data_IF_895152564556
#
_entry.id   IF_895152564556
#
_cell.length_a   1.000
_cell.length_b   1.000
_cell.length_c   1.000
_cell.angle_alpha   90.00
_cell.angle_beta   90.00
_cell.angle_gamma   90.00
#
_symmetry.space_group_name_H-M   'P 1'
#
loop_
_entity.id
_entity.type
_entity.pdbx_description
1 polymer ?
#
# COMPACT_ATOMS: atom_id res chain seq x y z
N UNK A 1 -28.51 -11.89 -11.34
CA UNK A 1 -27.58 -11.61 -11.05
C UNK A 1 -27.62 -9.69 -11.96
N UNK A 2 -27.61 -8.46 -11.20
CA UNK A 2 -27.97 -7.69 -11.98
C UNK A 2 -26.29 -7.19 -12.09
N UNK A 3 -26.31 -6.73 -13.86
CA UNK A 3 -24.50 -6.34 -14.17
C UNK A 3 -24.82 -5.23 -14.89
N UNK A 4 -23.54 -4.05 -14.86
CA UNK A 4 -23.73 -3.04 -15.75
C UNK A 4 -23.44 -3.34 -17.30
N UNK A 5 -23.33 -3.58 -18.61
CA UNK A 5 -23.24 -3.49 -19.84
C UNK A 5 -23.69 -2.31 -20.60
N UNK A 6 -22.28 -2.11 -21.70
CA UNK A 6 -22.54 -1.22 -22.36
C UNK A 6 -23.83 -2.17 -23.56
N UNK A 7 -24.63 -1.33 -24.16
CA UNK A 7 -25.67 -1.33 -25.30
C UNK A 7 -25.86 -2.41 -26.31
N UNK A 8 -24.81 -2.32 -27.01
CA UNK A 8 -24.19 -3.03 -27.68
C UNK A 8 -24.14 -4.81 -27.06
N UNK A 9 -22.97 -4.70 -25.72
CA UNK A 9 -22.69 -6.16 -25.33
C UNK A 9 -23.95 -6.45 -24.59
N UNK A 10 -24.91 -5.67 -24.01
CA UNK A 10 -26.05 -6.34 -23.72
C UNK A 10 -27.04 -6.67 -24.62
N UNK A 11 -27.00 -6.36 -25.75
CA UNK A 11 -28.17 -6.92 -26.44
C UNK A 11 -27.88 -8.49 -27.46
N UNK A 12 -26.19 -8.10 -27.34
CA UNK A 12 -25.41 -9.18 -28.06
C UNK A 12 -25.77 -10.64 -26.98
N UNK A 13 -25.43 -9.88 -25.75
CA UNK A 13 -25.55 -11.54 -24.81
C UNK A 13 -27.18 -11.46 -24.40
N UNK A 14 -27.93 -11.15 -24.60
CA UNK A 14 -29.49 -11.00 -24.40
C UNK A 14 -30.17 -10.87 -23.09
N UNK A 15 -29.19 -9.68 -22.20
CA UNK A 15 -29.27 -9.38 -21.44
C UNK A 15 -30.88 -8.29 -20.95
N UNK A 16 -31.47 -8.21 -20.84
CA UNK A 16 -32.55 -7.36 -20.36
C UNK A 16 -32.27 -6.30 -19.22
N UNK A 17 -33.06 -5.09 -19.27
CA UNK A 17 -32.64 -4.23 -18.49
C UNK A 17 -33.57 -4.39 -16.60
N UNK A 18 -33.32 -4.53 -15.85
CA UNK A 18 -33.97 -4.43 -15.00
C UNK A 18 -33.34 -3.60 -13.48
N UNK A 19 -34.57 -3.35 -12.79
CA UNK A 19 -34.07 -2.33 -11.59
C UNK A 19 -33.16 -3.02 -10.38
N UNK A 20 -32.85 -2.26 -9.72
CA UNK A 20 -31.93 -2.67 -8.03
C UNK A 20 -33.13 -3.35 -7.59
N UNK A 21 -32.82 -4.54 -6.60
CA UNK A 21 -33.72 -5.16 -5.69
C UNK A 21 -34.11 -4.15 -5.10
N UNK A 22 -35.39 -4.38 -4.35
CA UNK A 22 -36.10 -3.31 -3.01
C UNK A 22 -35.03 -3.93 -1.90
N UNK A 23 -34.48 -3.13 -0.85
CA UNK A 23 -33.47 -3.29 0.29
C UNK A 23 -32.16 -3.72 -0.16
N UNK A 24 -31.77 -3.31 -2.00
CA UNK A 24 -30.04 -3.35 -2.05
C UNK A 24 -29.37 -2.11 -1.65
N UNK A 25 -29.82 -0.56 -1.74
CA UNK A 25 -29.21 -0.36 -1.18
C UNK A 25 -28.62 0.08 0.32
N UNK A 26 -29.79 -0.22 0.96
CA UNK A 26 -29.63 -0.47 2.52
C UNK A 26 -28.64 -1.67 2.76
N UNK A 27 -28.52 -3.04 2.09
CA UNK A 27 -27.44 -3.90 2.58
C UNK A 27 -26.63 -3.11 2.18
N UNK A 28 -25.91 -2.78 1.01
CA UNK A 28 -25.13 -2.23 0.49
C UNK A 28 -24.18 -1.17 1.99
N UNK A 29 -25.12 -0.20 2.18
CA UNK A 29 -24.68 0.57 2.79
C UNK A 29 -24.30 0.13 4.23
N UNK A 30 -24.82 -0.99 4.94
CA UNK A 30 -24.74 -1.63 6.58
C UNK A 30 -23.73 -2.06 5.86
N UNK A 31 -23.12 -3.49 4.72
CA UNK A 31 -22.02 -3.73 4.60
C UNK A 31 -20.66 -2.25 4.16
N UNK A 32 -20.96 -1.71 3.36
CA UNK A 32 -19.90 -0.89 3.18
C UNK A 32 -19.33 0.16 4.38
N UNK A 33 -20.17 0.12 5.48
CA UNK A 33 -20.41 1.09 7.28
C UNK A 33 -19.64 0.26 8.13
N UNK A 34 -19.89 -1.31 7.88
CA UNK A 34 -19.05 -2.35 8.90
C UNK A 34 -18.32 -2.40 8.28
N UNK A 35 -17.72 -3.13 6.94
CA UNK A 35 -16.36 -2.78 6.46
C UNK A 35 -15.12 -1.53 6.51
N UNK A 36 -15.68 -0.22 6.61
CA UNK A 36 -14.79 0.47 6.61
C UNK A 36 -14.90 0.87 8.10
N UNK A 37 -15.90 0.70 8.59
CA UNK A 37 -15.51 0.55 10.48
C UNK A 37 -14.33 -0.88 10.81
N UNK A 38 -14.19 -1.99 10.10
CA UNK A 38 -13.57 -2.61 10.96
C UNK A 38 -11.97 -2.05 10.28
N UNK A 39 -11.90 -1.56 8.84
CA UNK A 39 -10.70 -0.78 8.13
C UNK A 39 -10.39 0.06 8.93
N UNK A 40 -11.00 0.95 9.34
CA UNK A 40 -10.33 2.22 10.80
C UNK A 40 -9.60 1.56 11.70
N UNK A 41 -10.35 0.69 12.54
CA UNK A 41 -10.09 0.00 13.96
C UNK A 41 -8.84 -0.56 13.20
N UNK A 42 -8.47 -1.15 12.12
CA UNK A 42 -7.33 -2.13 12.09
C UNK A 42 -5.80 -0.54 11.58
N UNK A 43 -6.64 0.04 11.18
CA UNK A 43 -5.42 1.34 11.09
C UNK A 43 -5.19 1.67 12.16
N UNK A 44 -6.08 2.06 12.81
CA UNK A 44 -5.78 2.35 14.36
C UNK A 44 -4.91 1.68 15.08
N UNK A 45 -5.02 0.60 14.94
CA UNK A 45 -4.35 -0.60 15.46
C UNK A 45 -2.86 -0.52 15.07
N UNK A 46 -2.83 -0.38 13.95
CA UNK A 46 -1.36 -0.43 13.28
C UNK A 46 -0.73 0.78 13.61
N UNK A 47 -1.17 1.95 13.79
CA UNK A 47 -0.60 3.10 13.78
C UNK A 47 -0.38 3.20 15.33
N UNK A 48 -1.32 2.68 16.33
CA UNK A 48 -0.92 2.60 17.84
C UNK A 48 0.47 1.69 18.28
N UNK A 49 0.21 0.40 17.04
CA UNK A 49 2.25 -0.51 17.54
C UNK A 49 2.87 0.09 17.00
N UNK A 50 3.09 1.09 15.77
CA UNK A 50 4.14 1.75 15.13
C UNK A 50 4.67 2.94 15.54
N UNK A 51 4.73 3.37 17.04
CA UNK A 51 4.91 4.35 17.46
C UNK A 51 6.55 4.25 16.97
N UNK A 52 6.99 4.94 16.56
CA UNK A 52 8.52 5.36 16.23
C UNK A 52 9.39 3.97 15.29
N UNK A 53 10.78 4.37 15.43
CA UNK A 53 11.72 3.43 14.82
C UNK A 53 11.45 1.99 15.77
N UNK A 54 11.04 1.70 17.12
CA UNK A 54 11.40 0.17 17.39
C UNK A 54 9.93 -0.31 16.95
N UNK A 55 8.97 0.33 17.22
CA UNK A 55 7.15 -0.03 16.62
C UNK A 55 7.74 -0.92 15.22
N UNK A 56 7.86 -0.01 14.60
CA UNK A 56 8.48 -0.12 13.18
C UNK A 56 9.09 -1.61 12.82
N UNK A 57 10.15 -1.52 13.45
CA UNK A 57 11.20 -2.93 13.38
C UNK A 57 11.08 -4.12 14.28
N UNK A 58 9.89 -3.79 15.06
CA UNK A 58 8.64 -4.95 15.80
C UNK A 58 7.90 -5.53 14.98
N UNK A 59 6.89 -4.67 13.93
CA UNK A 59 6.22 -4.74 13.34
C UNK A 59 6.58 -5.40 12.00
N UNK A 60 8.22 -5.67 11.74
CA UNK A 60 8.66 -6.23 10.59
C UNK A 60 9.55 -7.53 11.15
N UNK A 61 9.58 -7.85 12.61
CA UNK A 61 10.63 -7.94 12.99
C UNK A 61 10.90 -9.59 12.74
N UNK A 62 9.48 -10.19 11.74
CA UNK A 62 9.48 -11.55 11.53
C UNK A 62 10.19 -11.72 9.83
N UNK A 63 10.12 -10.42 8.98
CA UNK A 63 10.06 -10.39 7.53
C UNK A 63 11.98 -11.16 7.45
N UNK A 64 11.50 -12.37 6.68
CA UNK A 64 12.78 -12.43 6.07
C UNK A 64 13.14 -12.47 4.74
N UNK A 65 12.97 -11.03 4.23
CA UNK A 65 13.25 -10.06 2.73
C UNK A 65 13.27 -11.47 1.83
N UNK A 66 12.38 -12.56 1.61
CA UNK A 66 11.63 -13.26 0.76
C UNK A 66 11.49 -12.76 -0.81
N UNK A 67 11.20 -11.06 -0.65
CA UNK A 67 10.37 -10.20 -1.63
C UNK A 67 9.02 -10.75 -2.69
N UNK A 68 8.74 -12.04 -1.99
CA UNK A 68 7.03 -12.14 -2.53
C UNK A 68 6.07 -11.58 -2.71
N UNK A 69 6.47 -10.44 -1.19
CA UNK A 69 4.99 -9.41 -1.00
C UNK A 69 5.19 -8.09 -2.33
N UNK A 70 6.47 -8.01 -2.58
CA UNK A 70 6.93 -7.29 -3.51
C UNK A 70 6.52 -7.57 -5.36
N UNK A 71 6.66 -9.24 -5.36
CA UNK A 71 6.34 -9.88 -6.17
C UNK A 71 4.66 -9.86 -6.89
N UNK A 72 3.97 -10.17 -5.58
CA UNK A 72 2.36 -10.00 -6.24
C UNK A 72 2.21 -9.22 -6.08
N UNK A 73 2.83 -7.68 -5.75
CA UNK A 73 1.85 -6.45 -5.94
C UNK A 73 2.08 -5.77 -7.22
N UNK A 74 0.81 -5.41 -7.96
CA UNK A 74 0.19 -5.36 -9.41
C UNK A 74 1.11 -3.72 -9.28
N UNK A 75 1.82 -2.75 -8.41
CA UNK A 75 2.05 -1.92 -8.74
C UNK A 75 3.42 -1.73 -8.60
N UNK A 76 4.07 -3.01 -8.28
CA UNK A 76 5.81 -3.00 -8.33
C UNK A 76 6.10 -3.58 -9.50
N UNK A 77 5.87 -2.71 -10.87
CA UNK A 77 6.64 -3.12 -11.68
C UNK A 77 7.71 -2.16 -12.41
N UNK A 78 8.68 -1.50 -11.75
CA UNK A 78 9.85 -1.05 -12.30
C UNK A 78 10.38 -1.54 -12.52
N UNK A 79 11.42 -1.31 -13.93
CA UNK A 79 12.01 -2.41 -14.74
C UNK A 79 13.52 -2.39 -14.06
N UNK A 80 13.94 -1.48 -13.45
CA UNK A 80 14.70 -1.28 -11.91
C UNK A 80 14.34 -1.53 -10.69
N UNK A 81 15.22 -2.44 -10.35
CA UNK A 81 14.69 -1.62 -8.97
C UNK A 81 15.87 -2.33 -7.91
N UNK A 82 16.21 -1.40 -6.62
CA UNK A 82 17.35 -1.41 -5.70
C UNK A 82 17.33 -2.45 -5.14
N UNK A 83 16.54 -3.16 -4.85
CA UNK A 83 16.72 -4.39 -3.97
C UNK A 83 16.43 -5.99 -4.95
N UNK A 84 16.93 -5.74 -6.67
CA UNK A 84 17.44 -6.50 -7.10
C UNK A 84 18.84 -6.66 -7.59
N UNK A 85 19.32 -5.40 -7.48
CA UNK A 85 20.76 -5.29 -7.12
C UNK A 85 21.64 -5.12 -6.53
N UNK A 86 22.99 -5.51 -6.51
CA UNK A 86 23.85 -5.97 -5.61
C UNK A 86 24.18 -4.40 -4.52
N UNK A 87 23.51 -3.62 -4.62
CA UNK A 87 23.53 -2.23 -3.52
C UNK A 87 23.54 -3.11 -1.79
N UNK A 88 22.37 -3.88 -1.86
CA UNK A 88 22.58 -4.59 -0.54
C UNK A 88 22.80 -5.74 -0.45
N UNK A 89 23.77 -6.35 -1.24
CA UNK A 89 25.10 -7.54 -1.19
C UNK A 89 26.31 -6.37 -0.38
N UNK A 90 26.00 -6.76 1.06
CA UNK A 90 27.06 -6.45 1.63
C UNK A 90 28.42 -7.46 1.88
N UNK A 91 29.36 -7.40 2.05
CA UNK A 91 30.27 -8.30 2.22
C UNK A 91 30.64 -8.78 3.38
N UNK A 92 30.83 -9.96 3.61
CA UNK A 92 30.98 -10.95 4.68
C UNK A 92 31.76 -9.93 5.93
N UNK A 93 33.15 -8.95 5.62
CA UNK A 93 33.25 -7.94 6.82
C UNK A 93 32.60 -6.90 7.22
N UNK A 94 31.85 -6.18 6.10
CA UNK A 94 30.94 -5.62 6.67
C UNK A 94 29.56 -5.89 7.72
N UNK A 95 29.49 -7.18 7.93
CA UNK A 95 28.70 -7.68 8.87
C UNK A 95 29.39 -7.97 10.15
N UNK A 96 30.27 -8.18 9.73
CA UNK A 96 31.04 -8.52 11.47
C UNK A 96 31.29 -7.45 12.19
N UNK A 97 31.99 -5.98 11.03
CA UNK A 97 32.11 -4.76 11.55
C UNK A 97 31.11 -4.09 12.10
N UNK A 98 30.14 -4.78 11.61
CA UNK A 98 28.65 -3.89 12.41
C UNK A 98 28.26 -4.64 13.22
N UNK A 99 28.68 -6.31 13.67
CA UNK A 99 28.07 -6.94 14.85
C UNK A 99 29.21 -6.38 16.14
N UNK A 100 30.51 -5.58 15.73
CA UNK A 100 31.41 -5.65 16.32
C UNK A 100 31.09 -4.29 17.55
N UNK A 101 30.59 -3.05 16.47
CA UNK A 101 29.91 -2.04 16.69
C UNK A 101 29.02 -2.14 17.21
N UNK A 102 27.78 -2.85 17.50
CA UNK A 102 26.27 -2.62 17.87
C UNK A 102 26.29 -4.05 18.76
N UNK A 103 27.28 -4.59 18.75
CA UNK A 103 26.77 -6.08 19.71
C UNK A 103 26.66 -7.36 19.29
N UNK A 104 25.30 -6.68 18.39
CA UNK A 104 24.43 -8.20 17.16
C UNK A 104 24.24 -7.33 15.98
N UNK A 105 23.92 -8.05 15.42
CA UNK A 105 23.48 -7.50 13.68
C UNK A 105 21.93 -8.37 13.75
N UNK A 106 20.70 -7.99 12.97
CA UNK A 106 19.96 -9.25 12.18
C UNK A 106 20.15 -9.26 11.16
N UNK A 107 19.66 -10.66 10.66
CA UNK A 107 20.15 -11.36 9.48
C UNK A 107 18.46 -11.52 9.24
N UNK A 108 18.10 -11.07 7.45
CA UNK A 108 18.29 -10.30 6.83
C UNK A 108 18.26 -9.00 7.36
N UNK A 109 19.70 -8.01 7.12
CA UNK A 109 19.71 -6.54 7.53
C UNK A 109 18.61 -5.65 6.22
N UNK A 110 18.45 -4.91 6.45
CA UNK A 110 18.26 -3.57 5.82
C UNK A 110 16.31 -3.95 4.98
N UNK A 111 15.81 -5.16 6.69
CA UNK A 111 14.54 -5.16 6.65
C UNK A 111 13.79 -3.73 6.48
N UNK A 112 13.66 -2.65 7.61
CA UNK A 112 12.93 -1.93 7.53
C UNK A 112 13.08 -0.78 6.34
N UNK A 113 14.20 -1.12 5.83
CA UNK A 113 14.89 0.37 4.49
C UNK A 113 14.00 -0.73 3.62
N UNK A 114 13.67 -1.77 3.27
CA UNK A 114 13.18 -2.46 2.03
C UNK A 114 11.62 -2.21 2.06
N UNK A 115 10.72 -2.12 3.43
CA UNK A 115 9.68 -1.54 3.84
C UNK A 115 9.46 0.03 3.43
N UNK A 116 10.13 0.73 3.99
CA UNK A 116 10.34 2.16 4.01
C UNK A 116 9.96 2.40 2.14
N UNK A 117 11.30 2.50 1.83
CA UNK A 117 11.54 2.25 0.22
C UNK A 117 10.04 1.81 -0.84
N UNK A 118 9.55 0.66 -0.46
CA UNK A 118 8.29 0.53 -1.11
C UNK A 118 6.90 1.47 -0.64
N UNK A 119 6.79 1.78 0.79
CA UNK A 119 6.12 2.72 1.53
C UNK A 119 6.04 3.68 0.45
N UNK A 120 7.20 4.13 0.40
CA UNK A 120 7.77 5.29 -0.26
C UNK A 120 7.05 5.91 -1.92
N UNK A 121 7.16 4.50 -2.85
CA UNK A 121 7.18 4.16 -4.11
C UNK A 121 5.61 4.05 -4.16
N UNK A 122 4.94 3.33 -3.57
CA UNK A 122 3.46 3.24 -3.88
C UNK A 122 2.52 3.34 -3.25
N UNK A 123 2.65 4.53 -2.08
CA UNK A 123 2.02 5.23 -1.26
C UNK A 123 0.17 5.63 -1.71
N UNK A 124 1.15 6.71 -2.67
CA UNK A 124 -0.21 7.11 -3.87
C UNK A 124 -1.12 6.01 -4.44
N UNK A 125 -0.26 5.15 -4.68
CA UNK A 125 -0.98 4.24 -6.10
C UNK A 125 -1.58 3.19 -5.17
N UNK A 126 -1.25 2.52 -4.09
CA UNK A 126 -2.00 1.60 -2.95
C UNK A 126 -3.84 1.65 -3.01
N UNK A 127 -3.82 0.25 -3.79
CA UNK A 127 -5.54 0.23 -4.03
C UNK A 127 -6.05 -0.46 -2.88
N UNK A 128 -5.17 -0.96 -1.86
CA UNK A 128 -5.79 -2.11 -0.91
C UNK A 128 -5.80 -3.34 -1.35
N UNK A 129 -5.29 -4.04 -2.16
CA UNK A 129 -6.06 -5.44 -2.80
C UNK A 129 -5.37 -6.51 -2.29
N UNK A 130 -4.72 -6.46 -0.81
CA UNK A 130 -4.42 -7.26 0.02
C UNK A 130 -3.39 -8.44 -0.20
N UNK A 131 -2.88 -8.81 -1.95
CA UNK A 131 -1.90 -9.26 -2.46
C UNK A 131 -1.06 -9.51 -2.01
N UNK A 132 -0.31 -7.99 -0.59
CA UNK A 132 1.22 -8.36 -0.41
C UNK A 132 1.41 -9.12 0.76
N UNK A 133 -0.17 -9.21 1.88
CA UNK A 133 0.18 -9.68 2.73
C UNK A 133 -0.18 -11.44 2.49
N UNK A 134 -1.05 -11.99 1.65
CA UNK A 134 -1.21 -13.15 0.93
C UNK A 134 -0.41 -13.81 0.85
N UNK A 135 0.59 -13.18 -0.14
CA UNK A 135 1.59 -13.78 -0.68
C UNK A 135 3.00 -13.31 0.71
N UNK A 136 2.64 -13.58 1.98
CA UNK A 136 3.46 -12.87 3.19
C UNK A 136 3.68 -14.95 4.26
N UNK A 137 5.00 -15.41 3.55
CA UNK A 137 4.61 -16.73 4.56
C UNK A 137 5.13 -16.56 5.98
N UNK A 138 5.15 -14.85 6.36
CA UNK A 138 5.44 -15.11 7.99
C UNK A 138 4.28 -14.32 8.08
N UNK A 139 2.87 -14.09 7.24
CA UNK A 139 1.66 -13.57 8.05
C UNK A 139 1.99 -12.05 8.29
N UNK A 140 3.05 -11.56 7.90
CA UNK A 140 2.90 -10.03 8.43
C UNK A 140 1.60 -9.25 7.83
N UNK A 141 1.10 -8.50 8.31
CA UNK A 141 -0.32 -7.74 7.95
C UNK A 141 0.75 -6.44 6.55
N UNK A 142 1.31 -6.47 6.04
CA UNK A 142 1.60 -5.62 4.95
C UNK A 142 0.77 -5.02 4.40
N UNK A 143 -0.32 -5.69 3.99
CA UNK A 143 -1.69 -4.26 3.56
C UNK A 143 -1.99 -3.79 4.03
N UNK A 144 -2.15 -3.67 5.51
CA UNK A 144 -2.74 -2.94 6.48
C UNK A 144 -1.48 -2.01 6.60
N UNK A 145 -0.32 -2.29 7.34
CA UNK A 145 0.88 -0.95 7.09
C UNK A 145 1.04 -0.39 5.61
N UNK A 146 0.57 -0.72 4.69
CA UNK A 146 0.53 -0.01 3.04
C UNK A 146 -1.04 0.80 3.08
N UNK A 147 -1.79 0.04 3.09
CA UNK A 147 -2.99 0.74 3.08
C UNK A 147 -3.13 2.03 4.15
N UNK A 148 -2.71 1.81 5.11
CA UNK A 148 -2.75 2.93 6.67
C UNK A 148 -2.21 4.08 6.64
N UNK A 149 -0.87 3.78 5.58
CA UNK A 149 0.31 4.79 4.75
C UNK A 149 -0.81 5.14 4.06
N UNK A 150 -0.67 4.84 2.79
CA UNK A 150 -1.58 5.38 1.79
C UNK A 150 -2.71 6.53 1.83
N UNK A 151 -3.46 5.88 2.76
CA UNK A 151 -4.48 6.80 3.20
C UNK A 151 -4.33 8.31 3.88
N UNK A 152 -3.09 7.92 4.34
CA UNK A 152 -2.56 9.29 4.67
C UNK A 152 -1.98 10.00 4.15
N UNK A 153 -1.11 9.55 2.99
CA UNK A 153 -0.54 9.85 1.65
C UNK A 153 -1.46 10.66 0.45
N UNK A 154 -2.61 9.78 0.02
CA UNK A 154 -3.46 10.06 -0.94
C UNK A 154 -4.29 10.99 -0.15
N UNK A 155 -4.63 11.22 1.18
CA UNK A 155 -5.75 12.30 1.47
C UNK A 155 -5.08 13.88 1.39
N UNK A 156 -3.41 13.63 1.26
CA UNK A 156 -2.90 15.17 0.97
C UNK A 156 -3.18 15.53 -0.24
N UNK A 157 -3.18 14.36 -1.08
CA UNK A 157 -3.27 15.17 -2.54
C UNK A 157 -5.43 15.18 -2.84
N UNK A 158 -5.69 14.46 -1.72
CA UNK A 158 -7.20 14.61 -2.55
C UNK A 158 -7.19 13.72 -3.25
N UNK A 159 -6.42 12.41 -3.41
CA UNK A 159 -6.54 11.65 -4.32
C UNK A 159 -7.19 9.92 -4.26
N UNK A 160 -7.48 9.81 -4.67
CA UNK A 160 -7.66 7.85 -4.50
C UNK A 160 -7.67 6.79 -5.63
N UNK A 161 -6.79 6.27 -5.11
CA UNK A 161 -6.43 5.42 -6.13
C UNK A 161 -7.03 4.70 -7.14
N UNK A 162 -6.84 4.38 -8.20
CA UNK A 162 -7.86 3.87 -9.40
C UNK A 162 -8.96 4.37 -9.21
N UNK A 163 -10.03 5.80 -8.69
CA UNK A 163 -11.09 6.19 -9.01
C UNK A 163 -11.57 6.61 -10.08
N UNK A 164 -10.55 7.05 -11.27
CA UNK A 164 -10.57 7.22 -12.42
C UNK A 164 -9.09 7.09 -13.49
N UNK A 165 -9.78 6.44 -14.71
CA UNK A 165 -8.31 6.16 -15.16
C UNK A 165 -7.87 7.82 -15.85
N UNK A 166 -8.51 8.80 -15.91
CA UNK A 166 -8.65 10.12 -16.70
C UNK A 166 -8.01 10.89 -15.43
N UNK A 167 -7.24 10.51 -14.60
CA UNK A 167 -7.08 11.32 -13.13
C UNK A 167 -5.47 10.83 -13.26
N UNK A 168 -4.55 12.09 -13.33
CA UNK A 168 -3.01 11.64 -13.23
C UNK A 168 -2.59 11.08 -11.51
N UNK A 169 -1.51 10.28 -11.68
CA UNK A 169 -1.45 10.25 -10.04
C UNK A 169 -0.41 10.86 -9.82
N UNK A 170 -0.54 11.51 -8.23
CA UNK A 170 -0.16 12.94 -7.38
C UNK A 170 1.89 13.01 -8.11
N UNK A 171 2.70 11.41 -7.63
CA UNK A 171 4.12 11.35 -8.16
C UNK A 171 4.31 11.70 -10.27
N UNK A 172 3.46 11.62 -10.70
CA UNK A 172 3.55 11.31 -12.22
C UNK A 172 2.97 12.85 -12.81
N UNK A 173 3.18 13.96 -12.09
CA UNK A 173 2.43 15.62 -12.19
C UNK A 173 2.60 16.59 -10.89
N UNK A 174 2.78 17.62 -11.88
CA UNK A 174 3.65 19.07 -10.57
C UNK A 174 2.18 19.95 -10.98
N UNK A 175 1.85 20.60 -10.12
CA UNK A 175 0.99 21.57 -9.83
C UNK A 175 1.33 22.27 -8.68
N UNK A 176 1.71 24.13 -9.21
CA UNK A 176 1.86 25.30 -8.64
C UNK A 176 1.23 25.25 -7.54
N UNK A 177 -0.17 25.26 -7.05
CA UNK A 177 -0.19 25.47 -6.19
C UNK A 177 -0.91 24.52 -5.42
N UNK A 178 -0.09 23.13 -5.01
CA UNK A 178 -0.25 22.14 -5.17
C UNK A 178 0.39 22.22 -3.39
N UNK A 179 -0.24 21.74 -2.33
CA UNK A 179 0.46 21.60 -0.83
C UNK A 179 0.44 22.82 -0.65
N UNK A 180 0.62 23.97 -0.47
CA UNK A 180 0.51 25.66 0.05
C UNK A 180 0.79 26.11 1.50
N UNK A 181 0.00 25.14 2.03
CA UNK A 181 -0.17 25.03 3.69
C UNK A 181 1.37 24.38 3.96
N UNK A 182 1.99 23.40 3.28
CA UNK A 182 2.92 22.94 3.81
C UNK A 182 4.22 23.91 3.46
N UNK A 183 4.50 24.76 2.87
CA UNK A 183 5.44 25.11 2.45
C UNK A 183 5.01 26.59 2.50
N UNK A 184 5.99 27.54 3.20
CA UNK A 184 5.79 28.95 3.58
C UNK A 184 6.32 29.59 1.95
N UNK A 185 5.12 30.13 1.23
CA UNK A 185 5.96 30.75 0.04
C UNK A 185 6.60 32.38 0.81
N UNK A 186 7.97 32.34 0.65
CA UNK A 186 9.04 33.52 1.38
C UNK A 186 8.34 34.20 0.29
N UNK A 187 7.75 35.86 0.58
CA UNK A 187 7.55 36.71 -0.16
C UNK A 187 8.80 37.28 -0.88
#
# INVERSE_FOLDING_TARGET
MLIEARDDLAGTLGLTPANAPAGRAAALEKLVSERTAERDRRFDEFRAQVKGLDGLLDYFSTCIRCHNCMIACPICYCPECIFRTPTFDHTSAQYFNWAERKGAIRLPTDTLIFHLTRLNHMSTSCVGCGMCSSACPNDIPVATAFRAVAQKTQAIYDYVAGRSLKEDVPLATFREDELTALGERPE
#
